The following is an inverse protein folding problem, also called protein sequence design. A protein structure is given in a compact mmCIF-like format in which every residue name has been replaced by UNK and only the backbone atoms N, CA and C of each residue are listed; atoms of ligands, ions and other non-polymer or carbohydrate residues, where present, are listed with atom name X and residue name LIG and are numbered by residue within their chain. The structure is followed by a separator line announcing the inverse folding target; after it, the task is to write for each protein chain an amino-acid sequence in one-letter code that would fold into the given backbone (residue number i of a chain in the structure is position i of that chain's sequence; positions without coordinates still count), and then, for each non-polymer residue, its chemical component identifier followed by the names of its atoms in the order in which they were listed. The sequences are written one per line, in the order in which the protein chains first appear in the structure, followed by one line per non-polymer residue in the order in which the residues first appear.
data_IF_446590061607
#
_entry.id   IF_446590061607
#
_cell.length_a   1.000
_cell.length_b   1.000
_cell.length_c   1.000
_cell.angle_alpha   90.00
_cell.angle_beta   90.00
_cell.angle_gamma   90.00
#
_symmetry.space_group_name_H-M   'P 1'
#
loop_
_entity.id
_entity.type
_entity.pdbx_description
1 polymer ?
#
# COMPACT_ATOMS: atom_id res chain seq x y z
N UNK A 1 -2.58 -20.09 0.51
CA UNK A 1 -1.82 -20.61 -0.90
C UNK A 1 -1.22 -18.79 -1.33
N UNK A 2 -0.13 -19.00 -2.07
CA UNK A 2 1.00 -17.75 -2.04
C UNK A 2 0.35 -16.84 -3.58
N UNK A 3 -0.20 -16.02 -3.54
CA UNK A 3 -0.53 -15.25 -4.55
C UNK A 3 -0.65 -15.39 -5.58
N UNK A 4 0.49 -16.53 -6.18
CA UNK A 4 1.36 -17.19 -7.38
C UNK A 4 0.20 -17.82 -7.22
N UNK A 5 0.00 -18.75 -6.72
CA UNK A 5 -0.87 -20.30 -7.01
C UNK A 5 -2.11 -19.84 -7.15
N UNK A 6 -2.71 -18.66 -6.81
CA UNK A 6 -4.32 -18.32 -6.92
C UNK A 6 -4.42 -17.54 -7.89
N UNK A 7 -3.37 -17.11 -8.55
CA UNK A 7 -3.72 -16.43 -9.70
C UNK A 7 -3.99 -17.24 -11.01
N UNK A 8 -2.83 -18.52 -10.58
CA UNK A 8 -3.16 -19.69 -12.09
C UNK A 8 -4.76 -20.38 -11.83
N UNK A 9 -5.55 -20.01 -10.88
CA UNK A 9 -6.54 -20.32 -11.07
C UNK A 9 -7.74 -19.50 -11.20
N UNK A 10 -7.90 -18.22 -11.88
CA UNK A 10 -8.62 -17.25 -11.71
C UNK A 10 -9.06 -17.47 -13.22
N UNK A 11 -10.30 -17.06 -13.07
CA UNK A 11 -11.25 -17.09 -14.15
C UNK A 11 -12.21 -15.47 -14.07
N UNK A 12 -13.00 -15.36 -15.43
CA UNK A 12 -12.76 -14.96 -16.38
C UNK A 12 -11.20 -14.40 -16.73
N UNK A 13 -10.39 -15.01 -17.82
CA UNK A 13 -8.93 -14.38 -18.29
C UNK A 13 -8.87 -12.87 -18.17
N UNK A 14 -9.90 -12.16 -18.26
CA UNK A 14 -9.46 -10.57 -17.94
C UNK A 14 -9.12 -10.55 -16.61
N UNK A 15 -9.81 -11.33 -15.62
CA UNK A 15 -9.39 -11.17 -14.43
C UNK A 15 -7.93 -11.49 -13.78
N UNK A 16 -7.83 -12.72 -14.53
CA UNK A 16 -6.56 -13.28 -14.27
C UNK A 16 -5.06 -12.35 -14.70
N UNK A 17 -5.31 -11.77 -15.70
CA UNK A 17 -4.86 -10.89 -16.45
C UNK A 17 -4.92 -9.56 -15.58
N UNK A 18 -5.08 -8.89 -15.28
CA UNK A 18 -5.76 -7.38 -14.00
C UNK A 18 -4.79 -8.07 -12.69
N UNK A 19 -4.80 -9.18 -12.09
CA UNK A 19 -3.95 -9.76 -11.19
C UNK A 19 -2.56 -10.29 -11.35
N UNK A 20 -2.37 -10.75 -12.15
CA UNK A 20 -1.32 -11.64 -13.06
C UNK A 20 -0.27 -10.01 -13.34
N UNK A 21 -0.53 -9.05 -13.97
CA UNK A 21 0.21 -7.40 -14.02
C UNK A 21 0.73 -6.94 -12.74
N UNK A 22 -0.62 -6.87 -11.50
CA UNK A 22 -0.23 -6.65 -10.03
C UNK A 22 1.01 -7.17 -9.57
N UNK A 23 0.95 -8.64 -9.90
CA UNK A 23 2.07 -9.88 -9.41
C UNK A 23 3.39 -9.50 -10.21
N UNK A 24 2.97 -9.27 -11.06
CA UNK A 24 4.24 -9.52 -12.06
C UNK A 24 5.22 -8.56 -11.73
N UNK A 25 4.65 -6.91 -11.63
CA UNK A 25 5.42 -5.96 -11.77
C UNK A 25 4.97 -4.80 -10.15
N UNK A 26 4.32 -5.56 -9.25
CA UNK A 26 4.09 -4.40 -8.00
C UNK A 26 3.76 -5.10 -6.87
N UNK A 27 3.60 -6.84 -6.62
CA UNK A 27 3.43 -7.08 -5.29
C UNK A 27 4.76 -7.57 -4.96
N UNK A 28 5.62 -7.35 -3.94
CA UNK A 28 6.91 -7.41 -3.44
C UNK A 28 7.76 -6.36 -3.64
N UNK A 29 7.84 -6.09 -4.97
CA UNK A 29 8.73 -4.78 -5.18
C UNK A 29 9.16 -3.64 -4.63
N UNK A 30 10.75 -3.48 -4.01
CA UNK A 30 10.53 -2.05 -3.41
C UNK A 30 10.17 -0.88 -3.94
N UNK A 31 9.95 0.20 -3.37
CA UNK A 31 9.04 1.37 -3.66
C UNK A 31 10.44 2.47 -2.93
N UNK A 32 10.57 3.08 -3.67
CA UNK A 32 11.59 4.14 -2.94
C UNK A 32 11.33 5.37 -3.20
N UNK A 33 9.64 5.88 -3.75
CA UNK A 33 9.35 6.74 -4.15
C UNK A 33 8.10 6.88 -2.92
N UNK A 34 8.17 8.46 -1.65
CA UNK A 34 7.54 8.43 -0.75
C UNK A 34 5.67 8.52 -1.21
N UNK A 35 5.54 8.81 -2.72
CA UNK A 35 4.60 8.95 -2.53
C UNK A 35 4.09 7.92 -3.38
N UNK A 36 4.51 6.94 -3.89
CA UNK A 36 4.43 5.83 -4.33
C UNK A 36 4.08 4.94 -2.94
N UNK A 37 4.85 5.21 -2.11
CA UNK A 37 4.75 4.21 -0.94
C UNK A 37 3.51 4.95 0.01
N UNK A 38 2.92 6.41 0.01
CA UNK A 38 2.11 6.43 0.54
C UNK A 38 0.74 6.09 -0.38
N UNK A 39 0.58 5.80 -1.40
CA UNK A 39 -0.75 5.76 -2.44
C UNK A 39 -0.60 4.09 -1.75
N UNK A 40 0.47 3.24 -2.30
CA UNK A 40 0.28 1.79 -1.97
C UNK A 40 -0.65 1.64 -0.13
N UNK A 41 0.04 2.48 0.41
CA UNK A 41 -1.00 2.57 2.22
C UNK A 41 -2.21 2.85 2.02
N UNK A 42 -2.40 3.52 1.06
CA UNK A 42 -3.93 4.07 0.77
C UNK A 42 -4.93 3.04 0.06
N UNK A 43 -4.19 2.52 -0.97
CA UNK A 43 -4.79 1.55 -1.81
C UNK A 43 -5.20 0.21 -0.43
N UNK A 44 -4.21 -0.51 0.13
CA UNK A 44 -4.17 -1.05 1.28
C UNK A 44 -5.22 -1.28 2.53
N UNK A 45 -5.21 0.61 2.88
CA UNK A 45 -6.30 1.04 3.84
C UNK A 45 -8.26 0.45 2.99
N UNK A 46 -7.91 1.20 1.94
CA UNK A 46 -9.03 1.08 1.51
C UNK A 46 -9.60 -0.12 0.99
N UNK A 47 -8.97 -1.19 0.80
CA UNK A 47 -8.97 -2.89 0.43
C UNK A 47 -9.98 -3.27 1.57
N UNK A 48 -9.35 -2.79 2.64
CA UNK A 48 -10.53 -3.49 4.22
C UNK A 48 -12.39 -3.52 3.93
N UNK A 49 -12.56 -4.71 3.86
CA UNK A 49 -13.74 -5.47 4.15
C UNK A 49 -14.26 -5.09 2.12
N UNK A 50 -13.14 -5.30 1.32
CA UNK A 50 -13.06 -5.29 -0.09
C UNK A 50 -12.51 -6.21 -0.90
N UNK A 51 -12.61 -7.16 -2.09
CA UNK A 51 -11.48 -7.59 -2.95
C UNK A 51 -10.56 -6.75 -3.08
N UNK A 52 -9.19 -7.56 -3.25
CA UNK A 52 -7.88 -6.23 -4.09
C UNK A 52 -8.48 -6.29 -5.61
N UNK A 53 -8.98 -6.82 -6.15
CA UNK A 53 -9.79 -7.04 -7.30
C UNK A 53 -10.56 -5.23 -7.66
N UNK A 54 -11.46 -5.23 -6.59
CA UNK A 54 -12.08 -3.71 -6.65
C UNK A 54 -10.77 -2.39 -6.56
N UNK A 55 -9.89 -2.97 -5.66
CA UNK A 55 -8.82 -2.20 -5.57
C UNK A 55 -7.46 -1.47 -6.75
N UNK A 56 -7.33 -2.80 -7.56
CA UNK A 56 -6.81 -2.69 -8.92
C UNK A 56 -7.50 -2.08 -9.80
N UNK A 57 -8.79 -2.41 -9.75
CA UNK A 57 -9.87 -1.77 -11.45
C UNK A 57 -10.49 -0.02 -10.61
N UNK A 58 -10.00 0.03 -9.83
CA UNK A 58 -10.20 1.67 -9.08
C UNK A 58 -8.76 2.22 -9.04
N UNK A 59 -7.58 1.58 -9.20
CA UNK A 59 -6.77 2.36 -8.58
C UNK A 59 -6.07 3.59 -9.49
N UNK A 60 -6.54 3.55 -10.67
CA UNK A 60 -6.60 4.73 -11.96
C UNK A 60 -7.29 6.48 -11.40
N UNK A 61 -8.65 5.35 -10.71
CA UNK A 61 -9.37 6.25 -10.13
C UNK A 61 -8.87 7.38 -8.73
N UNK A 62 -8.51 6.42 -7.85
CA UNK A 62 -7.83 6.69 -6.55
C UNK A 62 -6.41 7.48 -6.77
N UNK A 63 -5.34 7.33 -8.20
CA UNK A 63 -4.39 8.25 -8.44
C UNK A 63 -4.89 9.53 -8.90
N UNK A 64 -6.13 9.90 -9.77
CA UNK A 64 -6.42 10.67 -9.79
C UNK A 64 -7.70 11.57 -8.57
N UNK A 65 -8.33 10.73 -7.62
CA UNK A 65 -8.91 11.77 -6.86
C UNK A 65 -7.93 11.98 -5.63
N UNK A 66 -6.99 11.58 -5.42
CA UNK A 66 -5.72 11.91 -4.63
C UNK A 66 -4.60 12.63 -4.98
N UNK A 67 -4.86 13.47 -6.04
CA UNK A 67 -3.80 14.13 -6.59
C UNK A 67 -2.29 13.45 -6.89
N UNK A 68 -2.54 12.01 -7.64
CA UNK A 68 -1.61 11.22 -7.89
C UNK A 68 -0.85 10.53 -6.35
N UNK A 69 -1.63 10.36 -5.59
CA UNK A 69 -0.40 10.75 -3.91
C UNK A 69 0.56 11.50 -3.61
N UNK A 70 0.30 12.85 -4.07
CA UNK A 70 1.10 13.71 -3.38
C UNK A 70 0.91 13.84 -1.86
N UNK A 71 1.73 13.34 -1.20
CA UNK A 71 1.06 13.81 0.49
C UNK A 71 1.70 15.49 0.77
N UNK A 72 2.09 16.40 -0.20
CA UNK A 72 1.97 17.39 0.45
C UNK A 72 0.63 18.15 0.01
N UNK A 73 -0.12 17.85 -1.09
CA UNK A 73 -1.42 18.11 -1.54
C UNK A 73 -2.78 17.58 -0.46
N UNK A 74 -2.27 16.15 -0.44
CA UNK A 74 -3.97 15.39 0.46
C UNK A 74 -3.23 15.55 1.51
N UNK A 75 -1.77 15.77 2.47
CA UNK A 75 -1.93 16.78 3.99
C UNK A 75 -3.01 17.77 4.37
N UNK A 76 -2.97 18.62 2.78
CA UNK A 76 -3.45 20.16 2.94
C UNK A 76 -5.15 20.00 2.53
N UNK A 77 -5.62 19.04 2.25
CA UNK A 77 -7.18 18.94 1.55
C UNK A 77 -8.31 19.56 2.81
N UNK A 78 -8.99 19.92 2.17
CA UNK A 78 -9.98 20.54 3.51
C UNK A 78 -11.03 20.24 3.45
N UNK A 79 -12.29 20.69 4.00
CA UNK A 79 -13.41 19.88 3.97
C UNK A 79 -14.05 19.77 2.69
N UNK A 80 -14.06 20.82 1.91
CA UNK A 80 -14.34 20.54 0.17
C UNK A 80 -14.05 19.14 -0.45
N UNK A 81 -12.92 19.08 -0.04
CA UNK A 81 -11.78 18.02 -0.58
C UNK A 81 -12.61 16.82 -0.01
N UNK A 82 -13.12 16.51 1.46
CA UNK A 82 -13.45 15.64 1.95
C UNK A 82 -15.01 14.96 1.27
N UNK A 83 -15.49 16.45 1.31
CA UNK A 83 -17.16 16.31 0.49
C UNK A 83 -17.08 16.19 -0.75
N UNK A 84 -15.77 16.68 -1.66
CA UNK A 84 -15.59 15.88 -3.34
C UNK A 84 -15.16 14.49 -2.65
N UNK A 85 -14.52 14.01 -2.10
CA UNK A 85 -14.21 12.89 -2.31
C UNK A 85 -15.40 11.61 -1.56
N UNK A 86 -16.32 12.48 -0.72
CA UNK A 86 -17.08 11.07 -0.47
C UNK A 86 -18.46 11.15 -1.49
N UNK A 87 -18.26 12.05 -2.60
CA UNK A 87 -19.06 12.36 -3.27
C UNK A 87 -18.95 11.37 -5.02
N UNK A 88 -17.18 11.05 -5.35
CA UNK A 88 -16.53 10.76 -6.26
C UNK A 88 -17.21 9.12 -5.86
N UNK A 89 -17.70 8.47 -7.61
CA UNK A 89 -17.81 6.92 -7.54
C UNK A 89 -16.45 6.19 -7.80
N UNK A 90 -15.79 6.63 -8.52
CA UNK A 90 -14.80 6.31 -8.56
C UNK A 90 -13.43 5.65 -7.90
N UNK A 91 -13.96 6.07 -6.13
CA UNK A 91 -13.37 5.83 -5.30
C UNK A 91 -14.28 5.34 -4.47
N UNK A 92 -13.76 4.70 -2.91
CA UNK A 92 -14.16 3.41 -2.15
C UNK A 92 -14.95 5.11 -1.04
N UNK A 93 -16.62 5.27 -1.14
CA UNK A 93 -17.41 6.39 -0.40
C UNK A 93 -17.31 6.23 0.89
N UNK A 94 -16.42 6.29 1.79
CA UNK A 94 -16.29 6.03 2.92
C UNK A 94 -15.37 7.23 3.59
N UNK A 95 -16.39 7.22 4.87
CA UNK A 95 -15.43 8.76 5.89
C UNK A 95 -14.42 8.44 6.59
N UNK A 96 -14.68 7.24 7.08
CA UNK A 96 -13.28 6.75 7.93
C UNK A 96 -12.35 7.06 7.11
N UNK A 97 -12.22 5.96 5.88
CA UNK A 97 -10.88 5.72 5.02
C UNK A 97 -10.52 7.20 4.34
N UNK A 98 -11.57 8.24 3.82
CA UNK A 98 -11.11 9.37 3.15
C UNK A 98 -10.18 10.29 4.88
N UNK A 99 -11.13 10.10 6.10
CA UNK A 99 -10.24 11.13 6.71
C UNK A 99 -8.91 10.32 7.30
N UNK A 100 -8.85 8.97 7.25
CA UNK A 100 -7.36 8.24 7.67
C UNK A 100 -6.45 8.92 6.14
N UNK A 101 -6.64 8.88 4.90
CA UNK A 101 -5.81 9.35 4.18
C UNK A 101 -4.82 10.65 4.22
N UNK A 102 -6.15 11.51 4.87
CA UNK A 102 -5.33 12.99 4.22
C UNK A 102 -4.85 13.39 6.03
N UNK A 103 -5.25 12.29 7.40
CA UNK A 103 -4.31 12.11 8.11
C UNK A 103 -3.26 11.64 8.69
N UNK A 104 -2.80 10.67 7.47
CA UNK A 104 -1.72 9.69 7.23
C UNK A 104 -0.85 10.56 7.08
N UNK A 105 -1.14 11.50 5.53
CA UNK A 105 -0.38 12.62 5.00
C UNK A 105 0.09 13.08 5.46
N UNK A 106 -0.47 13.59 6.61
CA UNK A 106 0.17 14.68 7.56
C UNK A 106 1.27 13.85 8.47
N UNK A 107 0.77 12.88 9.13
CA UNK A 107 1.83 11.98 9.58
C UNK A 107 3.12 11.94 8.84
N UNK A 108 2.75 11.48 7.94
CA UNK A 108 4.09 11.54 6.98
C UNK A 108 4.90 12.83 6.42
N UNK A 109 4.07 13.98 6.87
CA UNK A 109 5.02 14.99 6.35
C UNK A 109 5.52 14.98 7.86
N UNK A 110 5.45 14.71 8.93
CA UNK A 110 5.79 15.01 10.39
C UNK A 110 7.13 14.16 10.22
N UNK A 111 6.71 12.37 9.94
CA UNK A 111 8.28 11.74 9.82
C UNK A 111 9.08 12.15 8.64
N UNK A 112 8.99 12.70 7.72
CA UNK A 112 9.91 13.10 6.75
C UNK A 112 10.74 14.67 7.44
N UNK A 113 10.15 15.14 8.30
CA UNK A 113 11.05 16.07 9.25
C UNK A 113 11.91 15.32 10.15
N UNK A 114 11.26 14.36 10.46
CA UNK A 114 12.23 13.68 11.55
C UNK A 114 13.43 12.66 11.05
N UNK A 115 12.93 11.77 9.95
CA UNK A 115 13.61 10.61 8.95
C UNK A 115 13.93 11.19 7.81
N UNK A 116 13.82 12.66 7.39
CA UNK A 116 14.55 12.92 5.70
C UNK A 116 13.32 12.39 5.12
N UNK A 117 12.74 11.47 4.64
CA UNK A 117 11.92 10.45 4.03
C UNK A 117 10.85 9.83 4.80
N UNK A 118 9.62 9.13 4.11
CA UNK A 118 8.57 8.05 4.95
C UNK A 118 9.58 6.50 4.23
N UNK A 119 10.07 6.28 3.21
CA UNK A 119 11.01 5.52 3.58
C UNK A 119 12.40 5.48 4.26
N UNK A 120 12.92 5.99 4.63
CA UNK A 120 13.80 6.23 5.69
C UNK A 120 13.58 5.86 6.82
N UNK A 121 12.14 6.62 7.48
CA UNK A 121 11.17 6.04 8.49
C UNK A 121 10.69 4.41 8.97
N UNK A 122 10.54 3.54 7.80
CA UNK A 122 10.76 2.12 7.39
C UNK A 122 12.05 1.69 7.59
N UNK A 123 12.60 2.27 6.62
CA UNK A 123 14.31 1.33 7.13
C UNK A 123 14.80 1.40 8.50
N UNK A 124 14.87 2.99 9.02
CA UNK A 124 15.47 3.11 10.54
C UNK A 124 14.48 1.88 11.43
N UNK A 125 13.31 1.78 10.99
CA UNK A 125 12.73 0.59 12.15
C UNK A 125 12.78 -0.78 11.70
N UNK A 126 13.48 -1.34 10.03
CA UNK A 126 13.97 -2.47 10.38
C UNK A 126 14.99 -2.76 10.82
N UNK A 127 14.77 -4.16 11.22
CA UNK A 127 13.77 -5.65 11.34
C UNK A 127 12.72 -5.10 12.59
N UNK A 128 11.69 -5.44 12.45
CA UNK A 128 10.41 -5.58 12.89
C UNK A 128 9.54 -6.97 12.86
N UNK A 129 9.26 -7.45 13.72
CA UNK A 129 8.81 -8.65 13.89
C UNK A 129 6.92 -7.99 13.14
N UNK A 130 5.89 -9.04 12.75
CA UNK A 130 4.28 -8.27 12.47
C UNK A 130 3.64 -7.20 13.43
N UNK A 131 3.70 -8.24 14.35
CA UNK A 131 3.49 -7.62 15.59
C UNK A 131 3.85 -6.36 15.64
N UNK A 132 5.19 -6.33 16.27
CA UNK A 132 5.85 -5.08 16.18
C UNK A 132 5.59 -3.61 15.28
N UNK A 133 5.08 -4.26 13.85
CA UNK A 133 4.85 -3.19 13.12
C UNK A 133 3.47 -2.98 12.68
N UNK A 134 2.68 -3.77 13.43
CA UNK A 134 1.50 -3.13 13.91
C UNK A 134 1.30 -2.54 15.34
N UNK A 135 1.84 -2.61 15.88
CA UNK A 135 1.91 -2.02 17.31
C UNK A 135 2.47 -0.35 16.96
N UNK A 136 3.64 -0.50 15.57
CA UNK A 136 4.26 0.79 15.30
C UNK A 136 3.01 1.58 14.24
N UNK A 137 2.60 1.07 13.21
CA UNK A 137 1.68 1.65 12.32
C UNK A 137 0.33 1.78 13.38
N UNK A 138 -0.28 1.20 14.33
CA UNK A 138 -1.21 1.94 14.85
C UNK A 138 -0.95 3.31 16.04
N UNK A 139 0.37 3.58 16.05
CA UNK A 139 0.43 4.59 16.98
C UNK A 139 0.45 5.87 16.20
N UNK A 140 1.27 5.79 15.10
CA UNK A 140 1.85 6.32 13.88
C UNK A 140 0.32 6.77 13.24
N UNK A 141 -0.50 5.82 12.11
CA UNK A 141 -1.39 6.40 10.90
C UNK A 141 -2.37 5.82 12.19
N UNK A 142 -3.45 6.33 11.00
CA UNK A 142 -5.13 5.95 11.15
C UNK A 142 -5.71 4.82 10.27
N UNK A 143 -6.43 3.85 10.72
CA UNK A 143 -6.85 2.92 9.82
C UNK A 143 -5.70 1.83 9.77
N UNK A 144 -4.76 1.42 10.64
CA UNK A 144 -3.57 0.95 10.21
C UNK A 144 -4.15 -0.84 11.36
N UNK A 145 -4.98 -1.58 10.54
CA UNK A 145 -4.90 -3.19 10.91
C UNK A 145 -4.34 -3.39 10.90
N UNK A 146 -4.32 -4.77 11.43
CA UNK A 146 -3.07 -5.84 11.60
C UNK A 146 -2.95 -6.56 9.92
N UNK A 147 -3.64 -6.94 9.46
CA UNK A 147 -4.02 -7.55 7.98
C UNK A 147 -3.58 -5.98 7.12
N UNK A 148 -3.79 -5.18 6.82
CA UNK A 148 -3.45 -3.68 6.03
C UNK A 148 -2.27 -3.55 6.57
N UNK A 149 -1.44 -3.60 7.54
CA UNK A 149 -0.05 -3.65 7.88
C UNK A 149 0.52 -4.40 7.09
N UNK A 150 0.28 -6.05 7.71
CA UNK A 150 1.02 -7.21 6.84
C UNK A 150 0.92 -6.70 5.32
N UNK A 151 -0.04 -6.42 4.45
CA UNK A 151 -0.08 -6.57 3.18
C UNK A 151 0.76 -5.13 2.86
N UNK A 152 0.47 -4.11 3.40
CA UNK A 152 1.34 -3.01 2.95
C UNK A 152 2.52 -3.81 3.00
N UNK A 153 3.67 -3.65 4.55
CA UNK A 153 4.84 -4.29 3.78
C UNK A 153 5.06 -5.45 3.34
N UNK A 154 4.42 -6.61 3.14
CA UNK A 154 4.14 -7.48 2.07
C UNK A 154 4.43 -6.79 0.46
N UNK A 155 3.63 -6.03 0.01
CA UNK A 155 3.79 -5.21 -1.28
C UNK A 155 4.90 -4.76 -1.15
N UNK A 156 5.44 -3.90 -0.67
CA UNK A 156 6.42 -3.21 -0.48
C UNK A 156 7.83 -3.47 0.09
N UNK A 157 8.16 -5.02 -0.04
CA UNK A 157 9.15 -5.94 0.35
C UNK A 157 9.76 -5.58 1.44
N UNK A 158 9.52 -5.14 2.32
CA UNK A 158 9.43 -5.20 3.73
C UNK A 158 9.38 -6.62 4.70
N UNK A 159 8.14 -7.27 4.51
CA UNK A 159 8.30 -8.23 4.70
C UNK A 159 8.38 -9.46 3.55
N UNK A 160 8.81 -10.99 3.70
CA UNK A 160 8.66 -12.06 3.14
C UNK A 160 7.33 -12.72 2.69
N UNK A 161 6.83 -13.08 1.74
CA UNK A 161 6.07 -14.45 1.86
C UNK A 161 4.90 -13.26 0.57
N UNK A 162 5.41 -12.63 -0.37
CA UNK A 162 4.43 -11.76 -1.34
C UNK A 162 4.56 -12.99 -2.61
N UNK A 163 5.36 -13.35 -2.88
CA UNK A 163 5.77 -14.59 -3.63
C UNK A 163 6.09 -15.92 -2.77
N UNK A 164 5.82 -17.25 -3.88
CA UNK A 164 6.20 -18.30 -3.66
C UNK A 164 7.29 -18.68 -4.02
N UNK A 165 8.42 -19.42 -2.96
CA UNK A 165 10.21 -19.25 -3.52
C UNK A 165 9.93 -20.17 -5.00
N UNK A 166 9.53 -20.78 -5.15
CA UNK A 166 9.57 -21.28 -6.63
C UNK A 166 8.97 -19.82 -7.80
N UNK A 167 8.63 -18.85 -7.75
CA UNK A 167 7.90 -18.16 -8.22
C UNK A 167 9.09 -17.28 -9.49
N UNK A 168 8.95 -17.25 -10.48
CA UNK A 168 9.87 -16.41 -11.00
C UNK A 168 10.68 -15.04 -10.92
N UNK A 169 9.09 -14.37 -10.50
CA UNK A 169 8.75 -12.84 -9.58
C UNK A 169 9.48 -12.62 -8.42
N UNK A 170 9.90 -13.95 -7.72
CA UNK A 170 10.28 -13.53 -6.60
C UNK A 170 12.22 -13.69 -6.57
N UNK A 171 12.84 -14.54 -7.60
CA UNK A 171 14.08 -13.93 -8.11
C UNK A 171 14.13 -12.84 -8.92
N UNK A 172 13.16 -12.08 -9.15
CA UNK A 172 13.18 -11.07 -9.99
C UNK A 172 13.64 -10.14 -9.32
N UNK A 173 13.03 -10.11 -7.92
CA UNK A 173 12.65 -9.48 -6.54
C UNK A 173 13.84 -9.30 -5.93
N UNK A 174 14.45 -10.55 -5.67
CA UNK A 174 15.57 -10.55 -4.77
C UNK A 174 16.64 -9.83 -5.49
N UNK A 175 16.75 -10.16 -6.49
CA UNK A 175 17.94 -9.42 -7.05
C UNK A 175 17.48 -7.51 -7.10
N UNK A 176 16.60 -7.06 -6.59
CA UNK A 176 16.61 -5.70 -6.20
C UNK A 176 16.85 -5.77 -4.75
N UNK A 177 17.33 -6.51 -3.99
CA UNK A 177 17.74 -6.37 -2.38
C UNK A 177 16.80 -5.91 -1.35
N UNK A 178 15.34 -6.26 -1.59
CA UNK A 178 14.59 -5.93 -0.92
C UNK A 178 14.69 -6.41 0.72
N UNK A 179 14.10 -5.19 1.79
CA UNK A 179 14.40 -5.20 3.11
C UNK A 179 14.16 -6.61 3.95
N UNK A 180 13.20 -7.29 3.62
CA UNK A 180 12.98 -8.69 4.01
C UNK A 180 14.35 -9.70 3.44
N UNK A 181 15.33 -9.39 2.81
CA UNK A 181 16.57 -10.34 2.84
C UNK A 181 17.66 -9.34 3.91
N UNK A 182 17.31 -8.16 3.85
CA UNK A 182 18.80 -7.94 5.08
C UNK A 182 17.96 -8.29 6.84
N UNK A 183 18.43 -8.62 7.58
CA UNK A 183 18.57 -9.51 8.78
C UNK A 183 19.00 -8.35 10.01
#
# INVERSE_FOLDING_TARGET
MAYCEYIETMQPEERKALHKNYHDHHYGFPIHDDNELFGRLILEINQAGLSWETILKKEAAFRQAYDHFDIQKVAHYTEEDRVRLLNDAGIIRNRLKVNAAIENAKSIITLQKEFGSFEKWLEHHHPKTKEEWVKLFKKTFKFTGGEIVNEFLMSIGYLGGAHSPTCLINKKIEKLKPMWLKK
#
